data_IF_693793870468
#
_entry.id   IF_693793870468
#
_cell.length_a   1.000
_cell.length_b   1.000
_cell.length_c   1.000
_cell.angle_alpha   90.00
_cell.angle_beta   90.00
_cell.angle_gamma   90.00
#
_symmetry.space_group_name_H-M   'P 1'
#
loop_
_entity.id
_entity.type
_entity.pdbx_description
1 polymer ?
#
# COMPACT_ATOMS: atom_id res chain seq x y z
N UNK A 1 14.03 -0.60 17.78
CA UNK A 1 12.62 -0.21 17.91
C UNK A 1 12.28 1.10 17.75
N UNK A 2 11.75 1.39 16.42
CA UNK A 2 10.80 1.92 15.53
C UNK A 2 10.28 0.90 14.66
N UNK A 3 9.63 0.14 14.95
CA UNK A 3 8.81 -1.13 14.41
C UNK A 3 7.44 -0.39 13.41
N UNK A 4 7.91 -1.02 12.28
CA UNK A 4 6.71 -0.21 11.22
C UNK A 4 7.48 0.55 9.58
N UNK A 5 7.62 -1.08 8.71
CA UNK A 5 7.65 -1.03 7.45
C UNK A 5 7.41 -0.41 6.61
N UNK A 6 7.46 1.05 7.00
CA UNK A 6 6.79 1.78 5.46
C UNK A 6 7.72 1.74 4.21
N UNK A 7 7.11 1.37 3.51
CA UNK A 7 7.83 1.72 1.79
C UNK A 7 6.68 2.33 1.22
N UNK A 8 7.53 3.30 0.90
CA UNK A 8 6.71 4.81 -0.09
C UNK A 8 6.90 4.25 -1.64
N UNK A 9 6.67 3.81 -1.88
CA UNK A 9 6.63 3.54 -4.25
C UNK A 9 5.80 5.00 -4.63
N UNK A 10 7.48 5.50 -5.17
CA UNK A 10 7.19 7.09 -5.74
C UNK A 10 7.20 6.30 -7.75
N UNK A 11 6.00 6.06 -8.05
CA UNK A 11 5.87 6.28 -9.54
C UNK A 11 5.57 7.35 -10.37
N UNK A 12 6.10 7.41 -11.81
CA UNK A 12 5.83 8.62 -12.27
C UNK A 12 5.55 8.35 -13.91
N UNK A 13 4.82 8.46 -14.53
CA UNK A 13 4.12 7.94 -15.32
C UNK A 13 4.75 8.75 -16.41
N UNK A 14 5.60 8.36 -17.45
CA UNK A 14 6.48 8.91 -18.55
C UNK A 14 5.73 9.98 -19.41
N UNK A 15 4.32 10.54 -19.85
CA UNK A 15 3.50 11.07 -20.25
C UNK A 15 3.14 12.79 -20.00
N UNK A 16 3.47 13.50 -18.84
CA UNK A 16 3.96 14.55 -18.99
C UNK A 16 2.58 15.86 -18.09
N UNK A 17 1.91 14.71 -17.65
CA UNK A 17 0.94 15.71 -16.84
C UNK A 17 0.81 14.71 -15.59
N UNK A 18 1.15 13.91 -15.31
CA UNK A 18 0.84 12.77 -13.75
C UNK A 18 2.22 12.19 -12.92
N UNK A 19 3.03 12.99 -12.33
CA UNK A 19 3.93 12.56 -11.50
C UNK A 19 3.43 12.15 -10.19
N UNK A 20 2.58 10.41 -10.20
CA UNK A 20 2.11 9.84 -9.29
C UNK A 20 2.88 8.76 -8.90
N UNK A 21 2.93 8.71 -7.49
CA UNK A 21 3.04 7.51 -6.31
C UNK A 21 1.81 6.57 -5.73
N UNK A 22 2.23 4.99 -5.96
CA UNK A 22 1.23 4.39 -5.27
C UNK A 22 2.32 3.51 -4.52
N UNK A 23 1.91 2.90 -3.35
CA UNK A 23 2.53 2.00 -2.34
C UNK A 23 1.04 0.86 -1.42
N UNK A 24 1.43 0.02 -1.32
CA UNK A 24 0.74 -0.88 -0.67
C UNK A 24 1.50 -1.66 0.52
N UNK A 25 1.00 -1.31 1.54
CA UNK A 25 1.97 -2.67 2.70
C UNK A 25 0.29 -3.25 3.62
N UNK A 26 0.52 -4.31 4.36
CA UNK A 26 0.21 -5.01 4.94
C UNK A 26 0.42 -4.45 6.49
N UNK A 27 -0.77 -4.18 7.49
CA UNK A 27 -0.79 -4.12 8.32
C UNK A 27 -1.98 -4.62 9.41
N UNK A 28 -1.48 -5.69 10.18
CA UNK A 28 -2.43 -6.47 11.28
C UNK A 28 -3.30 -7.73 9.79
N UNK A 29 -2.77 -8.05 9.03
CA UNK A 29 -3.43 -8.75 7.85
C UNK A 29 -4.45 -7.77 6.72
N UNK A 30 -4.73 -7.16 7.01
CA UNK A 30 -5.48 -5.55 6.11
C UNK A 30 -4.59 -5.11 5.10
N UNK A 31 -4.88 -4.86 3.95
CA UNK A 31 -4.31 -4.14 3.13
C UNK A 31 -4.64 -3.02 2.91
N UNK A 32 -3.24 -2.28 3.40
CA UNK A 32 -3.45 -0.60 3.10
C UNK A 32 -2.70 -0.05 1.47
N UNK A 33 -3.17 0.79 1.25
CA UNK A 33 -2.93 1.56 0.20
C UNK A 33 -2.50 2.76 -0.09
N UNK A 34 -1.62 3.34 -0.23
CA UNK A 34 -1.04 5.05 0.10
C UNK A 34 -0.67 5.20 -1.65
N UNK A 35 -1.70 6.25 -2.46
CA UNK A 35 -1.00 6.69 -3.37
C UNK A 35 -1.00 7.89 -3.13
N UNK A 36 -0.41 8.82 -3.99
CA UNK A 36 0.15 10.24 -4.18
C UNK A 36 0.34 10.60 -5.98
N UNK A 37 -0.54 11.91 -5.88
CA UNK A 37 -0.13 12.31 -7.09
C UNK A 37 0.16 13.95 -7.32
N UNK A 38 0.97 14.34 -8.38
CA UNK A 38 0.94 15.72 -8.07
C UNK A 38 -0.11 15.99 -9.39
N UNK A 39 -0.95 16.96 -9.28
CA UNK A 39 -2.16 17.79 -10.45
C UNK A 39 -2.11 18.89 -10.42
N UNK A 40 -2.13 19.60 -11.59
CA UNK A 40 -2.17 21.11 -12.36
C UNK A 40 -2.93 22.16 -11.44
N UNK A 41 -4.22 21.75 -10.65
CA UNK A 41 -5.01 22.05 -9.46
C UNK A 41 -5.67 21.12 -8.52
N UNK A 42 -5.10 20.96 -7.31
CA UNK A 42 -4.96 20.44 -5.70
C UNK A 42 -6.69 20.25 -5.37
N UNK A 43 -6.90 21.61 -5.82
CA UNK A 43 -7.95 22.30 -5.42
C UNK A 43 -9.44 22.20 -5.72
N UNK A 44 -9.19 21.69 -7.28
CA UNK A 44 -10.41 21.42 -7.83
C UNK A 44 -10.57 19.81 -7.80
N UNK A 45 -9.62 18.88 -7.58
CA UNK A 45 -9.36 17.69 -7.14
C UNK A 45 -10.09 17.51 -6.17
N UNK A 46 -9.54 18.16 -4.95
CA UNK A 46 -10.15 17.78 -3.86
C UNK A 46 -12.02 18.71 -3.73
N UNK A 47 -11.94 19.31 -4.36
CA UNK A 47 -13.44 19.75 -4.34
C UNK A 47 -14.09 18.41 -4.96
N UNK A 48 -13.86 18.14 -6.38
CA UNK A 48 -14.64 17.07 -6.80
C UNK A 48 -14.67 15.59 -6.09
N UNK A 49 -13.60 15.24 -5.18
CA UNK A 49 -13.84 14.38 -4.20
C UNK A 49 -14.69 14.43 -3.17
N UNK A 50 -14.72 15.50 -2.74
CA UNK A 50 -15.41 16.34 -1.73
C UNK A 50 -17.15 15.94 -2.90
N UNK A 51 -17.17 16.48 -3.60
CA UNK A 51 -18.54 16.22 -3.93
C UNK A 51 -18.97 14.56 -4.36
N UNK A 52 -17.67 13.94 -5.02
CA UNK A 52 -18.04 12.83 -4.63
C UNK A 52 -18.43 11.72 -3.78
N UNK A 53 -17.91 11.90 -2.34
CA UNK A 53 -18.06 11.78 -1.25
C UNK A 53 -19.41 12.04 -0.58
N UNK A 54 -19.71 13.05 -0.78
CA UNK A 54 -20.98 13.77 -0.73
C UNK A 54 -22.32 13.08 -1.21
N UNK A 55 -22.02 13.12 -2.43
CA UNK A 55 -22.58 12.27 -3.13
C UNK A 55 -23.08 10.49 -3.36
N UNK A 56 -22.04 10.16 -2.38
CA UNK A 56 -22.46 8.78 -1.85
C UNK A 56 -23.73 8.26 -0.71
N UNK A 57 -24.12 7.54 -1.24
CA UNK A 57 -25.51 7.48 -0.70
C UNK A 57 -24.94 7.39 0.62
N UNK A 58 -25.96 8.39 1.90
CA UNK A 58 -25.99 8.23 3.27
C UNK A 58 -26.68 7.18 3.94
N UNK A 59 -26.54 5.85 3.51
CA UNK A 59 -26.55 4.85 4.28
C UNK A 59 -26.38 4.46 5.85
N UNK A 60 -26.14 3.71 6.51
CA UNK A 60 -25.57 3.69 7.93
C UNK A 60 -23.94 3.02 7.29
N UNK A 61 -23.79 2.83 6.33
CA UNK A 61 -22.82 1.68 5.91
C UNK A 61 -21.52 3.20 5.48
N UNK A 62 -21.57 4.31 4.76
CA UNK A 62 -20.76 5.03 4.45
C UNK A 62 -20.97 6.56 5.74
N UNK A 63 -19.67 6.60 6.12
CA UNK A 63 -19.72 7.93 7.18
C UNK A 63 -18.46 9.20 6.77
N UNK A 64 -18.59 10.08 5.93
CA UNK A 64 -17.64 10.69 5.18
C UNK A 64 -17.52 12.05 6.46
N UNK A 65 -16.74 12.81 6.84
CA UNK A 65 -16.15 13.75 7.54
C UNK A 65 -15.02 14.34 6.92
N UNK A 66 -15.22 15.62 6.53
CA UNK A 66 -14.17 16.93 5.90
C UNK A 66 -13.30 17.75 7.00
N UNK A 67 -12.47 17.91 6.24
CA UNK A 67 -11.86 18.99 7.19
C UNK A 67 -11.46 18.69 8.91
N UNK A 68 -10.97 17.41 9.02
CA UNK A 68 -10.59 16.50 10.12
C UNK A 68 -9.57 17.09 10.72
N UNK A 69 -8.64 17.04 9.94
CA UNK A 69 -7.28 18.03 10.35
C UNK A 69 -6.84 18.81 9.20
N UNK A 70 -5.48 19.40 9.41
CA UNK A 70 -4.82 19.94 8.65
C UNK A 70 -3.35 19.26 9.13
N UNK A 71 -2.23 19.01 8.39
CA UNK A 71 -1.31 19.12 8.41
C UNK A 71 -0.20 19.74 7.33
N UNK A 72 1.06 20.28 7.79
CA UNK A 72 1.86 20.74 6.91
C UNK A 72 1.19 21.75 5.68
N UNK A 73 0.03 22.25 5.79
CA UNK A 73 -0.53 22.42 4.32
C UNK A 73 -1.17 21.79 3.87
N UNK A 74 -1.73 20.73 4.29
CA UNK A 74 -2.42 19.84 3.35
C UNK A 74 -3.53 19.76 4.45
N UNK A 75 -5.13 19.80 3.80
CA UNK A 75 -6.25 19.38 4.92
C UNK A 75 -6.94 18.49 4.16
N UNK A 76 -6.71 17.31 5.68
CA UNK A 76 -7.02 16.12 5.57
C UNK A 76 -8.84 15.59 5.92
N UNK A 77 -9.12 14.85 4.98
CA UNK A 77 -10.50 14.33 5.06
C UNK A 77 -11.01 12.66 5.28
N UNK A 78 -11.70 12.15 5.91
CA UNK A 78 -11.86 10.76 6.12
C UNK A 78 -13.11 9.80 5.81
N UNK A 79 -13.65 9.14 5.11
CA UNK A 79 -14.22 8.51 5.35
C UNK A 79 -14.55 6.69 5.80
N UNK A 80 -15.35 6.40 5.90
CA UNK A 80 -15.20 4.91 7.16
C UNK A 80 -16.43 4.29 5.76
N UNK A 81 -16.12 3.14 5.36
CA UNK A 81 -17.26 2.34 4.47
C UNK A 81 -16.93 1.04 5.15
N UNK A 82 -18.39 0.96 5.61
CA UNK A 82 -18.65 -0.60 5.98
C UNK A 82 -18.70 -1.23 4.96
N UNK A 83 -18.11 -2.46 5.07
CA UNK A 83 -18.34 -3.37 3.98
C UNK A 83 -19.43 -4.57 3.71
N UNK A 84 -20.33 -5.08 3.20
CA UNK A 84 -21.04 -5.55 3.19
C UNK A 84 -20.12 -7.45 3.71
N UNK A 85 -20.65 -8.05 4.78
CA UNK A 85 -19.87 -9.53 4.60
C UNK A 85 -19.99 -10.41 4.05
N UNK A 86 -19.04 -10.18 2.61
CA UNK A 86 -19.05 -11.47 1.60
C UNK A 86 -17.84 -11.96 1.18
N UNK A 87 -17.76 -13.13 0.93
CA UNK A 87 -16.49 -13.91 0.82
C UNK A 87 -15.84 -13.00 -0.08
N UNK A 88 -16.14 -12.01 -1.17
CA UNK A 88 -15.26 -11.61 -2.16
C UNK A 88 -14.41 -10.11 -1.28
N UNK A 89 -15.35 -9.57 -0.30
CA UNK A 89 -14.63 -8.68 0.52
C UNK A 89 -13.73 -8.97 1.53
N UNK A 90 -13.74 -9.75 2.31
CA UNK A 90 -12.84 -10.78 2.81
C UNK A 90 -11.54 -11.21 2.36
N UNK A 91 -11.95 -11.65 1.35
CA UNK A 91 -10.92 -12.04 0.18
C UNK A 91 -9.46 -11.04 0.08
N UNK A 92 -10.06 -9.95 -0.36
CA UNK A 92 -9.19 -8.92 -0.76
C UNK A 92 -9.18 -8.64 0.44
N UNK A 93 -8.67 -8.36 1.63
CA UNK A 93 -8.06 -8.10 2.83
C UNK A 93 -8.47 -7.11 3.57
N UNK A 94 -9.37 -6.67 3.02
CA UNK A 94 -10.28 -5.23 3.57
C UNK A 94 -11.27 -6.15 5.03
N UNK A 95 -11.20 -5.33 6.24
CA UNK A 95 -11.62 -5.88 7.57
C UNK A 95 -13.35 -5.70 7.40
N UNK A 96 -14.07 -5.27 8.61
CA UNK A 96 -15.30 -5.29 8.03
C UNK A 96 -16.15 -4.24 7.65
N UNK A 97 -14.82 -2.98 8.06
CA UNK A 97 -14.58 -1.92 7.10
C UNK A 97 -13.56 -1.50 6.77
N UNK A 98 -13.47 -0.30 5.56
CA UNK A 98 -12.30 0.50 5.08
C UNK A 98 -12.62 1.52 5.29
N UNK A 99 -11.46 2.32 5.42
CA UNK A 99 -10.92 3.46 5.92
C UNK A 99 -10.83 4.47 4.61
N UNK A 100 -11.12 5.11 4.03
CA UNK A 100 -10.67 6.13 3.03
C UNK A 100 -10.21 7.69 3.66
N UNK A 101 -8.93 7.85 3.54
CA UNK A 101 -8.27 9.37 3.77
C UNK A 101 -7.37 9.62 2.98
N UNK A 102 -7.74 11.11 2.26
CA UNK A 102 -7.71 12.19 1.57
C UNK A 102 -6.75 13.18 2.17
N UNK A 103 -5.29 13.68 1.55
CA UNK A 103 -5.18 15.10 2.22
C UNK A 103 -4.87 15.34 0.76
N UNK A 104 -4.83 16.84 0.59
CA UNK A 104 -4.78 17.41 -0.59
C UNK A 104 -4.17 19.14 -0.38
N UNK A 105 -3.35 19.72 -1.13
CA UNK A 105 -2.81 20.56 -0.82
C UNK A 105 -2.75 21.25 -2.27
N UNK A 106 -2.32 22.72 -2.58
CA UNK A 106 -2.18 23.47 -4.17
C UNK A 106 -2.33 22.49 -5.20
N UNK A 107 -1.20 21.72 -5.58
CA UNK A 107 -1.06 20.80 -6.37
C UNK A 107 -0.57 19.58 -6.31
N UNK A 108 -0.62 18.60 -4.85
CA UNK A 108 -0.62 17.33 -4.32
C UNK A 108 -1.70 17.00 -3.83
N UNK A 109 -2.26 15.67 -4.35
CA UNK A 109 -3.50 14.80 -3.36
C UNK A 109 -3.09 13.27 -2.82
N UNK A 110 -2.92 13.10 -2.00
CA UNK A 110 -2.58 11.90 -1.38
C UNK A 110 -3.83 11.22 -0.81
N UNK A 111 -3.99 10.24 -0.97
CA UNK A 111 -4.91 8.85 -1.03
C UNK A 111 -4.37 7.63 -0.41
N UNK A 112 -5.36 7.60 1.16
CA UNK A 112 -5.11 6.44 1.89
C UNK A 112 -6.21 5.25 2.00
N UNK A 113 -6.29 4.24 1.44
CA UNK A 113 -7.00 3.46 1.83
C UNK A 113 -6.74 2.16 2.55
N UNK A 114 -7.22 1.74 4.01
CA UNK A 114 -7.07 0.83 4.75
C UNK A 114 -6.49 1.89 6.14
N UNK A 115 -6.90 0.82 7.26
CA UNK A 115 -6.52 1.15 8.99
C UNK A 115 -5.71 2.49 8.78
N UNK A 116 -5.86 3.39 9.87
CA UNK A 116 -4.76 4.53 10.12
C UNK A 116 -4.61 5.12 8.98
N UNK A 117 -5.61 5.58 8.13
CA UNK A 117 -5.12 6.35 6.87
C UNK A 117 -4.62 7.80 7.39
N UNK A 118 -5.13 8.94 7.91
CA UNK A 118 -4.59 9.92 8.80
C UNK A 118 -3.07 10.09 8.78
N UNK A 119 -2.89 9.15 9.81
CA UNK A 119 -1.09 8.72 10.72
C UNK A 119 -0.29 8.94 9.54
N UNK A 120 -0.79 7.92 8.36
CA UNK A 120 0.18 7.20 7.82
C UNK A 120 0.06 8.28 6.76
N UNK A 121 -1.05 9.01 5.95
CA UNK A 121 -1.09 10.30 5.02
C UNK A 121 0.05 11.42 5.81
N UNK A 122 -0.08 11.28 7.02
CA UNK A 122 0.81 12.66 7.92
C UNK A 122 2.46 12.47 7.78
N UNK A 123 2.75 10.87 8.06
CA UNK A 123 4.31 10.67 7.54
C UNK A 123 4.16 10.49 6.67
N UNK A 124 3.48 10.46 5.25
CA UNK A 124 3.78 10.52 3.93
C UNK A 124 4.32 12.03 3.65
N UNK A 125 3.40 12.82 4.00
CA UNK A 125 3.44 14.53 4.06
C UNK A 125 5.00 15.18 4.30
N UNK A 126 5.17 14.03 5.86
CA UNK A 126 6.55 14.49 6.34
C UNK A 126 7.78 14.21 5.96
N UNK A 127 7.27 13.07 4.58
CA UNK A 127 8.52 12.39 3.81
C UNK A 127 8.62 13.07 2.44
N UNK A 128 7.83 13.69 2.04
CA UNK A 128 7.61 14.51 0.96
C UNK A 128 8.45 15.74 1.22
N UNK A 129 8.17 16.22 2.16
CA UNK A 129 8.84 17.49 2.62
C UNK A 129 10.33 17.29 2.71
N UNK A 130 10.44 16.52 3.10
CA UNK A 130 12.72 15.99 3.74
C UNK A 130 12.62 15.62 2.06
N UNK A 131 12.02 15.16 0.63
CA UNK A 131 12.75 14.55 -0.16
C UNK A 131 12.67 15.44 -1.51
N UNK A 132 13.31 16.12 -1.13
CA UNK A 132 13.92 17.45 -2.11
C UNK A 132 14.61 16.48 -3.69
N UNK A 133 13.39 16.70 -4.75
CA UNK A 133 14.87 16.48 -6.13
C UNK A 133 15.35 15.17 -6.41
N UNK A 134 14.81 14.25 -5.58
CA UNK A 134 15.71 12.87 -6.20
C UNK A 134 14.84 12.68 -7.24
N UNK A 135 15.45 12.65 -8.64
CA UNK A 135 15.23 11.49 -9.50
C UNK A 135 14.92 10.14 -8.96
N UNK A 136 13.49 9.88 -9.12
CA UNK A 136 13.03 8.54 -8.80
C UNK A 136 12.93 7.94 -10.08
N UNK A 137 13.12 6.47 -9.53
CA UNK A 137 13.19 5.10 -10.40
C UNK A 137 12.07 4.78 -10.64
N UNK A 138 11.52 4.68 -11.78
CA UNK A 138 10.48 4.74 -12.54
C UNK A 138 9.84 3.26 -11.31
N UNK A 139 10.18 2.48 -11.34
CA UNK A 139 9.61 1.62 -10.19
C UNK A 139 10.35 0.95 -9.28
N UNK A 140 9.54 1.07 -8.52
CA UNK A 140 9.89 0.79 -6.60
C UNK A 140 9.21 0.21 -5.93
N UNK A 141 9.36 -0.56 -5.20
CA UNK A 141 8.14 -1.43 -4.62
C UNK A 141 8.75 -2.63 -3.70
N UNK A 142 8.29 -2.42 -2.54
CA UNK A 142 8.78 -3.74 -1.53
C UNK A 142 7.34 -4.27 -0.46
N UNK A 143 7.74 -5.65 -0.33
CA UNK A 143 6.07 -6.09 0.62
C UNK A 143 7.29 -6.94 1.68
N UNK A 144 6.60 -7.20 2.47
CA UNK A 144 6.76 -8.79 3.29
C UNK A 144 5.87 -9.79 2.89
N UNK A 145 7.46 -10.70 2.66
CA UNK A 145 6.99 -11.79 1.91
C UNK A 145 6.22 -12.31 2.99
N UNK A 146 5.72 -12.52 3.85
CA UNK A 146 5.13 -13.46 5.24
C UNK A 146 3.58 -12.53 4.79
N UNK A 147 3.25 -11.56 4.80
CA UNK A 147 1.99 -10.35 4.58
C UNK A 147 1.52 -11.36 3.19
N UNK A 148 2.35 -11.53 2.08
CA UNK A 148 1.94 -11.67 1.16
C UNK A 148 1.32 -13.57 0.86
N UNK A 149 2.44 -13.95 1.47
CA UNK A 149 1.73 -15.29 1.84
C UNK A 149 0.31 -15.36 2.36
N UNK A 150 0.53 -15.04 3.90
CA UNK A 150 -0.62 -14.99 4.32
C UNK A 150 -1.92 -14.60 3.39
N UNK A 151 -1.71 -13.09 2.81
CA UNK A 151 -2.93 -12.75 1.68
C UNK A 151 -3.46 -13.81 0.50
N UNK A 152 -2.09 -14.67 0.23
CA UNK A 152 -2.35 -15.45 -0.56
C UNK A 152 -3.36 -16.81 0.07
N UNK A 153 -2.65 -16.77 0.85
CA UNK A 153 -3.84 -18.05 1.56
C UNK A 153 -4.97 -17.91 1.88
N UNK A 154 -5.38 -16.57 2.27
CA UNK A 154 -6.55 -16.16 2.68
C UNK A 154 -7.59 -15.67 1.27
N UNK A 155 -6.56 -15.89 -0.44
CA UNK A 155 -7.40 -16.15 -1.45
C UNK A 155 -7.32 -17.40 -2.16
N UNK A 156 -6.70 -18.27 -1.58
CA UNK A 156 -6.82 -19.98 -2.09
C UNK A 156 -5.69 -20.97 -0.55
N UNK A 157 -6.86 -22.30 -0.67
CA UNK A 157 -5.84 -22.71 0.19
C UNK A 157 -5.06 -23.45 -0.85
N UNK A 158 -4.16 -23.77 -0.41
CA UNK A 158 -2.75 -24.04 -1.05
C UNK A 158 -1.77 -24.95 0.37
N UNK A 159 -1.29 -25.98 -0.25
CA UNK A 159 -0.03 -26.90 0.80
C UNK A 159 0.93 -25.70 1.01
N UNK A 160 1.70 -25.51 0.22
CA UNK A 160 2.66 -24.80 0.41
C UNK A 160 2.60 -23.16 0.94
N UNK A 161 1.26 -22.75 0.79
CA UNK A 161 1.26 -21.65 1.59
C UNK A 161 0.83 -21.79 3.04
N UNK A 162 0.19 -23.23 3.64
CA UNK A 162 0.07 -23.61 4.69
C UNK A 162 1.12 -23.69 5.28
N UNK A 163 2.71 -24.05 4.71
CA UNK A 163 3.69 -24.38 5.35
C UNK A 163 4.24 -23.54 5.39
N UNK A 164 4.31 -22.20 4.50
CA UNK A 164 4.78 -21.18 4.12
C UNK A 164 4.47 -19.94 5.47
N UNK A 165 3.48 -19.72 5.52
CA UNK A 165 2.91 -18.51 6.68
C UNK A 165 3.42 -18.71 8.16
N UNK A 166 3.55 -20.33 8.23
CA UNK A 166 4.64 -20.74 9.78
C UNK A 166 6.05 -20.28 9.79
N UNK A 167 6.05 -20.70 8.64
CA UNK A 167 7.57 -20.32 8.60
C UNK A 167 8.12 -19.02 8.54
N UNK A 168 7.50 -17.81 8.11
CA UNK A 168 7.61 -16.37 8.18
C UNK A 168 7.20 -15.95 9.67
N UNK A 169 6.06 -16.40 10.42
CA UNK A 169 5.80 -16.42 12.02
C UNK A 169 7.16 -16.28 12.57
N UNK A 170 7.50 -17.64 12.53
CA UNK A 170 9.30 -17.27 13.21
C UNK A 170 10.14 -16.99 12.86
N UNK A 171 10.30 -16.33 11.67
CA UNK A 171 11.45 -15.32 11.21
C UNK A 171 11.25 -14.07 10.91
N UNK A 172 10.83 -13.51 11.84
CA UNK A 172 9.02 -12.28 12.39
C UNK A 172 9.99 -11.19 11.80
N UNK A 173 11.49 -11.13 11.19
CA UNK A 173 12.22 -9.62 11.36
C UNK A 173 12.37 -9.38 9.92
N UNK A 174 12.88 -9.95 9.21
CA UNK A 174 13.49 -10.05 7.93
C UNK A 174 12.94 -10.71 6.46
N UNK A 175 12.05 -10.55 6.30
CA UNK A 175 10.81 -10.99 5.46
C UNK A 175 10.74 -10.01 4.16
N UNK A 176 11.83 -9.26 4.27
CA UNK A 176 10.89 -8.14 2.77
C UNK A 176 11.65 -8.55 1.41
N UNK A 177 10.84 -8.33 0.40
CA UNK A 177 11.08 -8.35 -1.04
C UNK A 177 11.14 -6.91 -1.66
N UNK A 178 12.24 -6.84 -2.40
CA UNK A 178 12.75 -5.39 -2.32
C UNK A 178 12.00 -5.24 -4.18
N UNK A 179 11.69 -4.42 -5.25
CA UNK A 179 12.10 -4.87 -6.84
C UNK A 179 12.20 -3.26 -6.90
N UNK A 180 12.90 -2.90 -7.51
CA UNK A 180 13.37 -1.90 -8.50
C UNK A 180 13.76 -1.62 -9.66
N UNK A 181 13.10 -0.96 -10.38
CA UNK A 181 13.15 -0.77 -11.97
C UNK A 181 13.54 0.22 -12.66
N UNK A 182 14.56 0.30 -13.29
CA UNK A 182 15.42 1.21 -13.79
C UNK A 182 15.29 1.33 -15.59
N UNK A 183 14.48 2.65 -15.90
CA UNK A 183 13.79 2.65 -17.34
C UNK A 183 15.37 3.15 -18.12
N UNK A 184 15.94 2.57 -19.24
CA UNK A 184 17.35 3.32 -19.90
C UNK A 184 16.33 3.30 -21.24
N UNK A 185 17.53 3.50 -22.36
CA UNK A 185 17.03 3.99 -23.32
C UNK A 185 16.81 3.00 -24.43
N UNK A 186 17.51 1.50 -24.27
CA UNK A 186 17.44 0.52 -24.83
C UNK A 186 16.89 -0.66 -24.07
N UNK A 187 16.05 -0.05 -22.65
CA UNK A 187 15.63 -1.00 -22.14
C UNK A 187 15.12 -1.17 -20.33
N UNK A 188 14.77 -1.85 -19.70
CA UNK A 188 14.68 -2.21 -18.76
C UNK A 188 15.61 -2.44 -17.46
N UNK A 189 16.07 -1.86 -16.64
CA UNK A 189 16.91 -3.05 -15.89
C UNK A 189 16.15 -2.79 -14.26
N UNK A 190 15.73 -4.61 -14.08
CA UNK A 190 15.25 -4.93 -12.92
C UNK A 190 16.05 -5.39 -11.94
N UNK A 191 15.91 -5.24 -10.40
CA UNK A 191 16.20 -5.75 -9.52
C UNK A 191 15.23 -6.38 -8.36
N UNK A 192 16.05 -7.43 -8.18
CA UNK A 192 14.99 -7.76 -6.88
C UNK A 192 16.31 -7.93 -5.91
N UNK A 193 15.66 -7.61 -4.57
CA UNK A 193 16.42 -8.07 -3.35
C UNK A 193 15.26 -8.89 -2.25
N UNK A 194 16.06 -9.64 -2.08
CA UNK A 194 15.48 -10.54 -0.74
C UNK A 194 16.24 -10.18 0.29
N UNK A 195 15.57 -9.94 1.42
CA UNK A 195 16.08 -10.39 3.05
C UNK A 195 16.37 -11.63 3.39
N UNK A 196 17.16 -11.88 3.89
CA UNK A 196 17.74 -13.21 4.58
C UNK A 196 16.56 -14.24 5.15
N UNK A 197 15.73 -13.18 5.89
CA UNK A 197 14.73 -14.21 6.52
C UNK A 197 13.31 -14.91 5.74
N UNK A 198 13.24 -14.32 4.17
CA UNK A 198 12.63 -14.89 3.31
C UNK A 198 13.53 -15.60 2.16
N UNK A 199 14.61 -16.02 2.39
CA UNK A 199 15.45 -17.01 1.81
C UNK A 199 15.67 -18.47 2.69
N UNK A 200 15.37 -18.09 3.95
CA UNK A 200 15.60 -19.03 5.46
C UNK A 200 13.87 -19.57 5.49
N UNK A 201 13.37 -19.18 5.24
CA UNK A 201 11.60 -19.38 5.10
C UNK A 201 11.61 -20.69 3.96
N UNK A 202 12.19 -20.08 3.05
CA UNK A 202 11.90 -20.89 1.13
C UNK A 202 12.86 -21.97 1.91
N UNK A 203 13.67 -21.77 2.22
CA UNK A 203 14.54 -22.86 2.81
C UNK A 203 14.38 -23.87 3.70
N UNK A 204 13.34 -23.05 4.65
CA UNK A 204 13.00 -24.58 5.77
C UNK A 204 11.65 -25.83 5.08
N UNK A 205 10.82 -24.92 4.05
CA UNK A 205 10.05 -25.38 3.28
C UNK A 205 10.11 -26.00 2.20
N UNK A 206 11.62 -26.01 1.44
CA UNK A 206 12.07 -26.64 0.48
C UNK A 206 12.70 -27.86 1.03
N UNK A 207 13.06 -27.84 2.63
CA UNK A 207 13.51 -29.03 3.25
C UNK A 207 12.39 -30.01 3.76
N UNK A 208 11.71 -29.79 3.97
CA UNK A 208 9.59 -30.13 4.12
C UNK A 208 9.70 -30.99 3.46
N UNK A 209 9.90 -31.22 2.28
CA UNK A 209 9.83 -32.49 1.01
C UNK A 209 8.94 -32.08 0.24
N UNK A 210 7.72 -30.79 0.58
CA UNK A 210 6.41 -30.43 -0.12
C UNK A 210 6.69 -29.52 -1.29
N UNK A 211 7.82 -29.49 -1.60
CA UNK A 211 7.28 -28.51 -2.93
C UNK A 211 7.47 -29.45 -4.54
N UNK A 212 6.48 -29.80 -4.51
CA UNK A 212 6.10 -29.99 -6.19
C UNK A 212 6.55 -29.18 -6.92
N UNK A 213 7.90 -28.69 -7.86
CA UNK A 213 7.97 -27.91 -9.18
C UNK A 213 6.38 -27.73 -10.16
N UNK A 214 5.48 -27.35 -10.08
CA UNK A 214 4.67 -26.96 -11.05
C UNK A 214 5.10 -26.48 -12.31
N UNK A 215 5.73 -26.80 -13.15
CA UNK A 215 6.60 -25.80 -14.50
C UNK A 215 5.85 -26.69 -15.74
#
# INVERSE_FOLDING_TARGET
LIEGSESIALQSIDHGWLDGAVSFDFVQDELRLLAGVKVADGKEVQQKMKDFLAGLPKSGDVQAEFDVASHAGFQLHQATIKLPKTEETSSLGFGESVQLSLAGSGDVILVCLGSDGLTTLKSAIDRLRTTKGIQVTPLEGSARAGSLARLAQSLRSDAMLEELVPAFDLLSEDDTIKVTGTILPRGMVMRVSLDEGVLRALGTVLKSGNFAPGF
#
